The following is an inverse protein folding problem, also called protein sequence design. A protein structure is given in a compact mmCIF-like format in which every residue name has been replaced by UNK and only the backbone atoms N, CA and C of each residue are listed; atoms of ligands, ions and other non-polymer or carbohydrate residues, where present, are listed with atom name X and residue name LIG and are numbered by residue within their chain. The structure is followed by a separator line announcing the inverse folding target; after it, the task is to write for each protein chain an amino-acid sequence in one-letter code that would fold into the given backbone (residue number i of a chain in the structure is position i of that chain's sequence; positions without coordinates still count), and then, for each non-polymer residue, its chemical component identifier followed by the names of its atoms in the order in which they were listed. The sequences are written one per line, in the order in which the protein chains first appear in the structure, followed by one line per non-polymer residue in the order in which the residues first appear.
data_IF_016438323649
#
_entry.id   IF_016438323649
#
_cell.length_a   1.000
_cell.length_b   1.000
_cell.length_c   1.000
_cell.angle_alpha   90.00
_cell.angle_beta   90.00
_cell.angle_gamma   90.00
#
_symmetry.space_group_name_H-M   'P 1'
#
loop_
_entity.id
_entity.type
_entity.pdbx_description
1 polymer ?
#
# COMPACT_ATOMS: atom_id res chain seq x y z
N UNK A 1 7.34 -2.13 -5.16
CA UNK A 1 7.47 -2.21 -3.73
C UNK A 1 9.23 -1.30 -3.68
N UNK A 2 10.25 -2.46 -4.81
CA UNK A 2 11.29 -1.69 -5.21
C UNK A 2 11.63 -0.37 -5.80
N UNK A 3 10.46 -0.02 -6.78
CA UNK A 3 10.18 1.86 -7.54
C UNK A 3 10.09 2.28 -5.92
N UNK A 4 8.89 2.33 -5.77
CA UNK A 4 8.78 2.90 -4.55
C UNK A 4 9.48 3.48 -3.61
N UNK A 5 10.54 2.11 -2.34
CA UNK A 5 11.95 2.72 -2.24
C UNK A 5 13.18 3.23 -2.94
N UNK A 6 12.90 3.13 -3.91
CA UNK A 6 14.10 4.14 -4.74
C UNK A 6 13.33 5.74 -4.49
N UNK A 7 12.15 5.57 -5.14
CA UNK A 7 11.73 7.11 -5.22
C UNK A 7 11.00 7.81 -4.10
N UNK A 8 10.47 7.22 -3.04
CA UNK A 8 9.98 8.03 -2.08
C UNK A 8 10.47 7.52 -0.19
N UNK A 9 11.71 6.28 -0.72
CA UNK A 9 11.98 5.91 0.68
C UNK A 9 12.82 6.90 1.60
N UNK A 10 12.26 6.77 2.74
CA UNK A 10 12.69 7.74 3.64
C UNK A 10 12.91 6.86 5.04
N UNK A 11 14.74 7.36 5.59
CA UNK A 11 14.47 6.58 6.84
C UNK A 11 13.73 7.15 7.99
N UNK A 12 13.27 6.41 9.13
CA UNK A 12 12.43 6.37 10.27
C UNK A 12 13.92 6.77 11.20
N UNK A 13 13.33 7.44 11.75
CA UNK A 13 14.83 8.26 13.03
C UNK A 13 14.67 6.86 14.23
N UNK A 14 15.39 6.20 14.09
CA UNK A 14 15.76 4.73 14.85
C UNK A 14 15.19 3.44 13.68
N UNK A 15 14.66 3.50 12.77
CA UNK A 15 14.23 2.45 11.81
C UNK A 15 15.79 1.72 11.16
N UNK A 16 15.40 0.56 11.15
CA UNK A 16 17.04 -0.22 10.57
C UNK A 16 16.79 0.12 8.88
N UNK A 17 15.44 0.20 8.71
CA UNK A 17 14.94 0.23 6.73
C UNK A 17 14.43 1.20 6.58
N UNK A 18 14.74 2.08 5.49
CA UNK A 18 13.96 2.80 4.96
C UNK A 18 12.50 2.57 4.10
N UNK A 19 11.46 3.35 4.76
CA UNK A 19 10.07 3.00 4.37
C UNK A 19 9.75 4.02 3.52
N UNK A 20 8.61 3.70 2.46
CA UNK A 20 8.00 3.95 1.49
C UNK A 20 7.24 5.26 1.61
N UNK A 21 7.28 6.51 1.89
CA UNK A 21 6.54 7.58 2.23
C UNK A 21 5.74 8.14 1.28
N UNK A 22 4.22 7.92 1.70
CA UNK A 22 3.13 8.24 0.72
C UNK A 22 2.87 10.18 0.39
N UNK A 23 3.53 10.53 1.16
CA UNK A 23 3.09 12.11 1.38
C UNK A 23 5.13 12.67 0.65
N UNK A 24 5.19 12.22 -0.23
CA UNK A 24 6.17 12.78 -1.06
C UNK A 24 6.48 13.50 -2.26
N UNK A 25 6.85 14.37 -2.15
CA UNK A 25 6.88 15.17 -3.50
C UNK A 25 8.47 15.97 -4.06
N UNK A 26 7.89 15.38 -5.11
CA UNK A 26 9.55 16.32 -6.37
C UNK A 26 9.36 17.30 -7.20
N UNK A 27 9.42 18.32 -6.92
CA UNK A 27 9.63 19.32 -7.85
C UNK A 27 10.41 20.08 -8.12
N UNK A 28 10.78 20.09 -9.28
CA UNK A 28 12.06 20.26 -10.16
C UNK A 28 13.35 20.19 -9.65
N UNK A 29 13.55 18.50 -9.51
CA UNK A 29 14.30 18.12 -8.26
C UNK A 29 14.70 17.95 -7.06
N UNK A 30 13.86 18.58 -6.13
CA UNK A 30 13.89 18.86 -5.18
C UNK A 30 12.80 17.60 -4.43
N UNK A 31 13.67 16.83 -3.31
CA UNK A 31 12.31 16.15 -2.57
C UNK A 31 11.96 16.95 -1.22
N UNK A 32 10.69 16.85 -1.22
CA UNK A 32 9.66 17.11 -0.46
C UNK A 32 8.93 16.00 1.00
N UNK A 33 9.17 15.72 1.86
CA UNK A 33 8.51 14.87 2.78
C UNK A 33 7.48 15.86 3.52
N UNK A 34 6.02 15.39 3.45
CA UNK A 34 5.37 16.25 3.81
C UNK A 34 4.72 15.06 4.95
N UNK A 35 4.58 15.82 6.33
CA UNK A 35 3.98 15.20 7.44
C UNK A 35 2.43 14.13 7.56
N UNK A 36 1.54 14.94 6.02
CA UNK A 36 0.73 14.22 6.39
C UNK A 36 0.10 14.43 4.74
N UNK A 37 -1.07 13.56 4.76
CA UNK A 37 -1.85 13.70 2.79
C UNK A 37 -2.34 15.22 2.81
N UNK A 38 -2.88 15.92 4.12
CA UNK A 38 -3.23 16.84 3.77
C UNK A 38 -2.68 18.34 3.16
N UNK A 39 -1.43 18.04 4.09
CA UNK A 39 -0.03 18.97 4.05
C UNK A 39 0.38 18.84 2.58
N UNK A 40 0.56 17.65 2.01
CA UNK A 40 1.31 17.36 0.30
C UNK A 40 0.22 17.33 -0.63
N UNK A 41 -1.33 17.58 -0.03
CA UNK A 41 -2.31 18.11 -0.83
C UNK A 41 -2.34 19.82 -1.13
N UNK A 42 -1.81 20.10 -0.53
CA UNK A 42 -1.87 21.57 -0.48
C UNK A 42 -0.49 22.04 -0.92
N UNK A 43 0.63 21.61 -0.57
CA UNK A 43 2.18 22.25 -1.26
C UNK A 43 1.91 21.95 -2.58
N UNK A 44 1.49 20.49 -2.70
CA UNK A 44 1.01 20.82 -4.48
C UNK A 44 0.22 21.77 -4.94
N UNK A 45 -0.63 22.07 -4.50
CA UNK A 45 -1.79 23.91 -4.78
C UNK A 45 -0.98 24.65 -5.04
N UNK A 46 -0.30 25.04 -3.42
CA UNK A 46 0.70 26.18 -3.65
C UNK A 46 1.81 26.17 -5.07
N UNK A 47 2.13 25.09 -4.90
CA UNK A 47 3.72 25.21 -6.46
C UNK A 47 3.42 25.24 -7.78
N UNK A 48 1.89 24.58 -7.78
CA UNK A 48 1.40 25.03 -9.27
C UNK A 48 0.98 26.36 -8.90
N UNK A 49 0.02 27.01 -7.98
CA UNK A 49 -0.05 28.55 -8.04
C UNK A 49 1.11 29.36 -8.32
N UNK A 50 2.55 28.54 -8.19
CA UNK A 50 3.71 29.31 -8.41
C UNK A 50 4.50 28.92 -9.42
N UNK A 51 3.53 28.56 -10.59
CA UNK A 51 3.74 27.95 -11.54
C UNK A 51 4.90 26.82 -12.00
N UNK A 52 4.61 26.05 -10.76
CA UNK A 52 5.64 24.79 -11.18
C UNK A 52 4.77 24.11 -11.84
N UNK A 53 5.24 23.24 -12.50
CA UNK A 53 4.39 22.51 -13.79
C UNK A 53 5.46 21.08 -13.54
N UNK A 54 6.47 20.54 -13.59
CA UNK A 54 6.63 19.65 -13.24
C UNK A 54 6.77 19.08 -11.73
N UNK A 55 6.14 18.42 -11.57
CA UNK A 55 5.77 17.62 -9.70
C UNK A 55 5.48 15.95 -9.80
N UNK A 56 6.61 15.48 -9.32
CA UNK A 56 5.74 13.84 -9.09
C UNK A 56 5.53 13.99 -7.40
N UNK A 57 4.45 13.12 -7.32
CA UNK A 57 3.71 12.77 -5.93
C UNK A 57 3.42 11.60 -5.26
N UNK A 58 3.70 11.07 -4.34
CA UNK A 58 3.51 9.92 -3.88
C UNK A 58 4.26 8.82 -3.98
N UNK A 59 4.14 7.34 -3.11
CA UNK A 59 4.92 6.51 -2.82
C UNK A 59 5.95 6.32 -4.18
N UNK A 60 5.18 6.29 -5.24
CA UNK A 60 6.26 6.18 -6.21
C UNK A 60 6.32 7.27 -7.76
N UNK A 61 6.55 8.27 -7.53
CA UNK A 61 7.02 9.78 -7.67
C UNK A 61 5.94 9.78 -8.79
N UNK A 62 5.08 9.99 -9.41
CA UNK A 62 4.04 9.75 -10.39
C UNK A 62 3.97 11.23 -11.31
N UNK A 63 4.17 11.66 -11.93
CA UNK A 63 4.80 13.27 -12.59
C UNK A 63 3.45 13.49 -12.98
N UNK A 64 2.54 14.19 -12.88
CA UNK A 64 1.36 14.92 -13.28
C UNK A 64 1.57 15.95 -14.42
N UNK A 65 2.47 16.09 -14.64
CA UNK A 65 2.86 17.41 -15.87
C UNK A 65 2.62 16.13 -17.11
N UNK A 66 3.46 14.24 -16.96
CA UNK A 66 3.44 13.64 -18.12
C UNK A 66 2.39 12.75 -18.20
N UNK A 67 1.55 12.76 -16.70
CA UNK A 67 0.23 11.63 -16.49
C UNK A 67 -0.61 12.96 -15.88
N UNK A 68 -1.07 13.99 -16.86
CA UNK A 68 -2.86 14.34 -16.36
C UNK A 68 -3.41 14.11 -16.05
N UNK A 69 -3.87 12.84 -16.31
CA UNK A 69 -5.00 12.58 -16.48
C UNK A 69 -4.84 10.80 -15.28
N UNK A 70 -4.09 10.93 -14.69
CA UNK A 70 -3.68 9.45 -13.96
C UNK A 70 -4.47 9.39 -12.66
N UNK A 71 -4.97 10.65 -12.24
CA UNK A 71 -5.56 10.77 -10.92
C UNK A 71 -6.87 11.92 -11.21
N UNK A 72 -7.75 11.61 -10.67
CA UNK A 72 -8.65 12.05 -10.61
C UNK A 72 -8.83 13.25 -9.50
N UNK A 73 -7.96 13.63 -8.67
CA UNK A 73 -7.78 14.71 -7.80
C UNK A 73 -6.45 14.30 -7.24
N UNK A 74 -6.12 15.39 -6.46
CA UNK A 74 -4.67 15.54 -6.05
C UNK A 74 -4.69 14.45 -3.99
N UNK A 75 -5.98 14.40 -3.81
CA UNK A 75 -6.08 13.36 -2.61
C UNK A 75 -6.19 12.29 -3.14
N UNK A 76 -6.61 11.69 -4.15
CA UNK A 76 -6.40 10.45 -4.79
C UNK A 76 -4.89 10.01 -5.14
N UNK A 77 -4.13 11.05 -5.80
CA UNK A 77 -2.40 10.84 -6.20
C UNK A 77 -1.56 10.75 -5.22
N UNK A 78 -2.29 10.86 -3.66
CA UNK A 78 -1.70 10.82 -2.62
C UNK A 78 -1.94 9.33 -1.48
N UNK A 79 -3.26 9.33 -2.34
CA UNK A 79 -3.80 7.74 -1.93
C UNK A 79 -2.94 6.61 -2.35
N UNK A 80 -1.95 5.77 -1.09
CA UNK A 80 -0.71 4.87 -1.48
C UNK A 80 -1.54 3.83 -2.37
N UNK A 81 -2.68 3.20 -2.55
CA UNK A 81 -3.25 2.47 -3.32
C UNK A 81 -3.21 3.16 -4.63
N UNK A 82 -3.96 3.90 -4.86
CA UNK A 82 -4.21 5.12 -5.98
C UNK A 82 -3.30 5.00 -6.95
N UNK A 83 -1.61 5.40 -6.22
CA UNK A 83 -0.88 5.60 -6.60
C UNK A 83 -0.20 4.62 -6.84
N UNK A 84 0.06 3.57 -6.40
CA UNK A 84 0.50 2.41 -6.38
C UNK A 84 0.10 2.05 -8.14
N UNK A 85 -1.31 1.87 -8.26
CA UNK A 85 -2.45 1.36 -8.95
C UNK A 85 -1.42 2.01 -10.23
N UNK A 86 -1.62 3.29 -10.27
CA UNK A 86 -1.11 4.07 -11.59
C UNK A 86 0.72 3.81 -11.90
N UNK A 87 1.17 3.90 -11.38
CA UNK A 87 2.92 3.34 -11.31
C UNK A 87 2.78 2.11 -12.52
N UNK A 88 2.08 0.89 -11.46
CA UNK A 88 2.12 -0.56 -12.30
C UNK A 88 1.67 -0.31 -13.51
N UNK A 89 0.17 0.14 -13.83
CA UNK A 89 -0.44 0.46 -15.37
C UNK A 89 0.80 1.39 -16.18
N UNK A 90 1.46 2.35 -15.82
CA UNK A 90 2.98 2.97 -16.49
C UNK A 90 3.64 2.12 -16.51
N UNK A 91 4.03 1.15 -15.77
CA UNK A 91 4.96 0.17 -15.86
C UNK A 91 4.68 -1.17 -16.75
N UNK A 92 3.82 -1.51 -17.38
CA UNK A 92 2.67 -2.40 -17.57
C UNK A 92 2.62 -1.69 -19.26
N UNK A 93 2.70 -0.57 -19.39
CA UNK A 93 2.51 -0.25 -20.56
C UNK A 93 3.43 0.01 -21.24
N UNK A 94 4.94 0.33 -20.49
CA UNK A 94 6.35 0.64 -20.30
C UNK A 94 6.74 -0.84 -21.10
N UNK A 95 6.47 -1.97 -20.37
CA UNK A 95 7.00 -3.27 -20.92
C UNK A 95 6.43 -3.58 -22.64
N UNK A 96 5.30 -3.11 -23.08
CA UNK A 96 4.57 -3.26 -24.14
C UNK A 96 5.43 -2.75 -25.26
N UNK A 97 5.95 -1.07 -24.97
CA UNK A 97 6.90 -0.59 -25.82
C UNK A 97 8.61 -0.60 -25.76
N UNK A 98 9.01 -1.63 -24.66
CA UNK A 98 10.65 -2.21 -24.29
C UNK A 98 10.68 -2.97 -24.65
N UNK A 99 12.01 -3.63 -24.24
CA UNK A 99 12.66 -4.85 -23.79
C UNK A 99 12.38 -5.54 -23.06
N UNK A 100 10.97 -5.52 -22.23
CA UNK A 100 10.41 -6.35 -21.41
C UNK A 100 10.48 -5.58 -20.07
N UNK A 101 10.34 -5.71 -18.66
CA UNK A 101 10.58 -5.11 -17.17
C UNK A 101 11.63 -4.56 -17.29
N UNK A 102 13.14 -4.67 -17.99
CA UNK A 102 14.15 -4.12 -17.37
C UNK A 102 13.90 -2.80 -18.58
N UNK A 103 13.68 -2.32 -19.49
CA UNK A 103 13.03 -1.44 -20.14
C UNK A 103 12.30 -0.47 -19.86
N UNK A 104 11.06 -1.67 -19.29
CA UNK A 104 9.85 -0.55 -18.88
C UNK A 104 10.25 0.08 -17.45
N UNK A 105 11.30 -0.14 -16.17
CA UNK A 105 11.65 0.45 -15.20
C UNK A 105 12.66 1.69 -15.54
N UNK A 106 13.47 1.28 -16.65
CA UNK A 106 14.88 2.47 -16.97
C UNK A 106 13.83 3.45 -17.47
N UNK A 107 12.75 3.16 -18.49
CA UNK A 107 11.75 4.44 -18.81
C UNK A 107 11.19 4.45 -17.99
N UNK A 108 10.36 4.34 -16.87
CA UNK A 108 9.62 4.15 -15.74
C UNK A 108 10.41 5.88 -15.28
N UNK A 109 11.55 6.41 -15.27
CA UNK A 109 12.41 7.01 -14.35
C UNK A 109 12.97 8.34 -15.75
N UNK A 110 13.59 7.89 -16.81
CA UNK A 110 13.77 8.73 -18.16
C UNK A 110 13.68 7.89 -19.40
N UNK A 111 13.60 9.06 -20.63
CA UNK A 111 13.47 8.25 -21.64
C UNK A 111 14.98 8.58 -21.97
N UNK A 112 16.02 9.04 -21.29
CA UNK A 112 17.31 8.93 -21.87
C UNK A 112 17.87 7.65 -21.19
N UNK A 113 18.61 6.92 -21.75
CA UNK A 113 19.49 5.45 -22.03
C UNK A 113 20.33 5.69 -20.86
N UNK A 114 21.05 6.61 -20.73
CA UNK A 114 21.51 6.54 -19.58
C UNK A 114 21.43 6.73 -18.07
N UNK A 115 20.18 7.67 -18.35
CA UNK A 115 19.60 7.97 -17.00
C UNK A 115 18.68 6.75 -16.37
N UNK A 116 18.48 6.14 -17.27
CA UNK A 116 17.40 5.23 -17.68
C UNK A 116 17.58 3.72 -16.92
N UNK A 117 19.11 3.56 -17.09
CA UNK A 117 19.95 2.57 -16.94
C UNK A 117 20.48 2.49 -15.40
N UNK A 118 21.12 4.12 -15.18
CA UNK A 118 21.10 3.88 -13.61
C UNK A 118 20.27 3.77 -12.83
N UNK A 119 18.97 4.50 -13.17
CA UNK A 119 18.10 4.03 -12.33
C UNK A 119 17.51 2.41 -12.08
N UNK A 120 17.73 1.76 -13.77
CA UNK A 120 17.45 0.31 -13.38
C UNK A 120 18.46 -0.11 -12.28
N UNK A 121 19.74 0.03 -12.60
CA UNK A 121 20.59 -0.79 -11.32
C UNK A 121 20.14 0.00 -9.80
N UNK A 122 19.92 1.11 -9.52
CA UNK A 122 18.98 1.17 -8.16
C UNK A 122 17.85 0.77 -7.89
N UNK A 123 16.96 0.24 -8.65
CA UNK A 123 15.87 -0.56 -8.45
C UNK A 123 16.65 -2.08 -8.19
N UNK A 124 17.26 -2.58 -8.84
CA UNK A 124 18.08 -3.69 -8.73
C UNK A 124 18.68 -4.13 -7.47
N UNK A 125 19.31 -2.91 -6.85
CA UNK A 125 20.00 -3.23 -5.74
C UNK A 125 19.49 -2.87 -4.69
N UNK A 126 18.15 -2.89 -4.56
CA UNK A 126 17.92 -2.86 -3.08
C UNK A 126 16.31 -3.89 -3.64
N UNK A 127 16.03 -4.55 -4.56
CA UNK A 127 15.22 -5.64 -4.80
C UNK A 127 15.67 -6.79 -3.91
N UNK A 128 16.71 -7.67 -3.57
CA UNK A 128 17.10 -8.24 -2.87
C UNK A 128 16.77 -8.42 -1.20
N UNK A 129 17.11 -6.62 -1.15
CA UNK A 129 16.49 -6.73 0.70
C UNK A 129 15.20 -6.31 0.71
N UNK A 130 14.08 -6.26 0.25
CA UNK A 130 12.53 -6.35 0.25
C UNK A 130 12.46 -8.19 -0.23
N UNK A 131 13.02 -8.63 -0.84
CA UNK A 131 12.62 -9.98 -0.61
C UNK A 131 13.18 -10.58 0.44
N UNK A 132 14.39 -10.72 1.09
CA UNK A 132 14.79 -10.98 2.27
C UNK A 132 13.96 -10.70 3.22
N UNK A 133 13.21 -9.01 3.55
CA UNK A 133 12.62 -8.28 4.33
C UNK A 133 11.58 -7.98 3.97
N UNK A 134 10.09 -9.07 4.08
CA UNK A 134 9.18 -8.34 3.48
C UNK A 134 8.79 -7.70 4.33
N UNK A 135 8.94 -6.00 4.35
CA UNK A 135 8.33 -5.35 5.15
C UNK A 135 6.52 -4.24 5.17
N UNK A 136 6.28 -5.72 4.49
CA UNK A 136 4.86 -5.99 4.61
C UNK A 136 4.52 -6.84 5.15
N UNK A 137 5.32 -7.20 6.16
CA UNK A 137 4.74 -8.65 7.25
C UNK A 137 4.26 -9.66 6.48
N UNK A 138 4.58 -10.61 6.61
CA UNK A 138 3.48 -12.00 6.19
C UNK A 138 2.08 -11.23 5.47
N UNK A 139 1.34 -11.07 4.72
CA UNK A 139 0.12 -10.28 4.73
C UNK A 139 -1.15 -10.94 5.96
N UNK A 140 -0.89 -9.85 6.76
CA UNK A 140 -1.70 -9.99 7.95
C UNK A 140 -2.53 -11.56 8.19
N UNK A 141 -1.79 -12.00 8.45
CA UNK A 141 -2.67 -13.27 8.67
C UNK A 141 -4.23 -12.86 8.65
N UNK A 142 -5.15 -13.25 7.79
CA UNK A 142 -6.27 -12.28 7.33
C UNK A 142 -7.45 -12.45 8.99
N UNK A 143 -7.12 -11.13 9.64
CA UNK A 143 -7.84 -10.82 10.99
C UNK A 143 -9.22 -12.05 11.19
N UNK A 144 -9.42 -12.72 11.51
CA UNK A 144 -10.29 -13.69 11.62
C UNK A 144 -11.64 -12.76 12.71
N UNK A 145 -12.32 -12.55 12.36
CA UNK A 145 -13.44 -11.84 13.18
C UNK A 145 -14.62 -13.28 13.75
N UNK A 146 -15.10 -13.23 14.76
CA UNK A 146 -15.94 -14.10 15.21
C UNK A 146 -17.14 -12.87 15.95
N UNK A 147 -18.29 -13.93 15.33
CA UNK A 147 -19.52 -12.99 14.98
C UNK A 147 -19.95 -13.82 16.57
N UNK A 148 -20.73 -13.25 17.53
CA UNK A 148 -21.41 -13.37 19.14
C UNK A 148 -22.66 -14.15 18.42
N UNK A 149 -22.99 -15.40 18.59
CA UNK A 149 -24.29 -15.80 18.50
C UNK A 149 -24.93 -16.14 19.84
N UNK A 150 -26.03 -16.27 19.57
CA UNK A 150 -27.53 -16.72 20.72
C UNK A 150 -26.94 -17.91 20.43
N UNK A 151 -27.84 -19.24 21.84
CA UNK A 151 -27.53 -20.11 21.71
C UNK A 151 -28.15 -21.42 20.95
N UNK A 152 -29.52 -20.00 19.82
CA UNK A 152 -29.93 -21.39 19.45
C UNK A 152 -29.13 -21.76 17.27
N UNK A 153 -27.72 -20.66 17.49
CA UNK A 153 -27.50 -20.28 16.00
C UNK A 153 -26.23 -21.66 15.91
N UNK A 154 -26.41 -22.45 15.00
CA UNK A 154 -25.80 -23.38 14.58
C UNK A 154 -24.51 -23.36 13.48
N UNK A 155 -24.65 -21.86 13.61
CA UNK A 155 -23.58 -21.67 12.52
C UNK A 155 -22.57 -20.20 12.41
N UNK A 156 -21.12 -19.99 12.70
CA UNK A 156 -20.68 -18.64 12.34
C UNK A 156 -20.23 -18.22 11.63
N UNK A 157 -20.62 -17.24 11.03
CA UNK A 157 -19.54 -16.72 9.91
C UNK A 157 -18.42 -16.15 10.12
N UNK A 158 -17.63 -16.50 9.70
CA UNK A 158 -16.31 -15.71 10.12
C UNK A 158 -16.04 -14.80 8.19
N UNK A 159 -15.56 -13.65 8.56
CA UNK A 159 -15.52 -12.48 7.41
C UNK A 159 -14.06 -12.54 7.81
N UNK A 160 -12.71 -12.23 6.65
CA UNK A 160 -11.51 -12.48 6.92
C UNK A 160 -11.80 -11.14 6.01
N UNK A 161 -11.12 -10.06 6.41
CA UNK A 161 -10.26 -8.59 5.53
C UNK A 161 -9.66 -8.36 4.42
N UNK A 162 -9.37 -9.64 4.01
CA UNK A 162 -8.55 -9.61 2.86
C UNK A 162 -9.15 -10.65 1.65
N UNK A 163 -9.95 -10.22 1.02
CA UNK A 163 -10.52 -10.46 0.06
C UNK A 163 -12.09 -11.03 0.08
N UNK A 164 -12.79 -10.56 -1.29
CA UNK A 164 -14.43 -10.80 -1.37
C UNK A 164 -14.75 -12.57 -1.42
N UNK A 165 -13.72 -13.22 -1.08
CA UNK A 165 -14.56 -14.58 -1.36
C UNK A 165 -13.38 -15.44 -0.05
N UNK A 166 -13.46 -14.85 1.06
CA UNK A 166 -12.72 -15.47 2.10
C UNK A 166 -14.10 -15.89 3.49
N UNK A 167 -14.86 -15.82 3.12
CA UNK A 167 -15.96 -16.14 3.82
C UNK A 167 -15.85 -17.44 4.61
N UNK A 168 -15.66 -18.04 5.45
CA UNK A 168 -15.55 -19.47 6.25
C UNK A 168 -16.98 -19.53 7.03
N UNK A 169 -17.73 -20.42 7.03
CA UNK A 169 -18.55 -20.89 8.23
C UNK A 169 -18.24 -22.24 9.05
N UNK A 170 -18.58 -21.96 9.61
CA UNK A 170 -17.94 -23.04 10.88
C UNK A 170 -19.32 -22.98 11.65
N UNK A 171 -18.71 -24.40 12.66
CA UNK A 171 -20.11 -24.65 13.54
C UNK A 171 -19.45 -24.05 14.90
N UNK A 172 -20.43 -23.50 15.72
CA UNK A 172 -19.82 -23.54 17.28
C UNK A 172 -19.62 -24.08 18.15
N UNK A 173 -18.11 -23.99 18.96
CA UNK A 173 -18.22 -24.89 20.06
C UNK A 173 -18.86 -24.32 21.16
N UNK A 174 -19.28 -25.30 22.32
CA UNK A 174 -20.10 -25.32 23.25
C UNK A 174 -19.28 -25.28 24.20
N UNK A 175 -18.91 -23.81 24.74
CA UNK A 175 -17.85 -23.34 26.39
C UNK A 175 -18.51 -23.48 27.96
N UNK A 176 -18.12 -23.81 28.74
CA UNK A 176 -19.06 -23.85 29.74
C UNK A 176 -19.43 -21.97 30.64
N UNK A 177 -18.27 -21.32 29.83
CA UNK A 177 -18.46 -20.04 30.28
C UNK A 177 -19.45 -19.45 29.02
N UNK A 178 -19.79 -19.67 27.88
CA UNK A 178 -20.66 -19.41 27.00
C UNK A 178 -22.19 -19.84 27.59
N UNK A 179 -21.98 -21.04 28.02
CA UNK A 179 -23.53 -21.78 28.55
C UNK A 179 -24.26 -20.76 29.43
N UNK A 180 -23.15 -20.08 30.44
CA UNK A 180 -23.87 -18.84 31.63
C UNK A 180 -24.12 -17.85 31.36
N UNK A 181 -23.88 -17.34 29.92
CA UNK A 181 -23.93 -16.20 29.66
C UNK A 181 -25.07 -15.81 28.09
N UNK A 182 -26.33 -17.61 28.22
CA UNK A 182 -26.33 -17.48 27.21
C UNK A 182 -25.92 -17.18 25.55
N UNK A 183 -25.01 -17.27 25.35
CA UNK A 183 -24.12 -16.60 23.91
C UNK A 183 -22.77 -17.36 23.89
N UNK A 184 -22.54 -17.71 22.52
CA UNK A 184 -21.44 -18.94 22.13
C UNK A 184 -20.48 -17.96 21.55
N UNK A 185 -19.43 -18.14 22.22
CA UNK A 185 -18.20 -17.15 21.53
C UNK A 185 -17.11 -18.50 21.03
N UNK A 186 -16.87 -18.19 19.68
CA UNK A 186 -15.65 -19.53 18.96
C UNK A 186 -14.60 -18.65 18.97
N UNK A 187 -13.62 -18.77 19.18
CA UNK A 187 -12.03 -18.12 18.23
C UNK A 187 -11.85 -19.53 17.91
N UNK A 188 -11.52 -19.10 16.23
CA UNK A 188 -10.76 -19.22 15.32
C UNK A 188 -9.11 -19.43 15.29
N UNK A 189 -8.77 -18.53 15.70
CA UNK A 189 -7.22 -17.90 16.03
C UNK A 189 -7.08 -16.80 17.00
N UNK A 190 -6.07 -17.38 18.17
CA UNK A 190 -5.71 -16.04 18.60
C UNK A 190 -4.87 -14.88 17.85
N UNK A 191 -5.48 -13.60 17.88
CA UNK A 191 -4.49 -12.71 17.04
C UNK A 191 -3.02 -12.49 18.78
N UNK A 192 -2.08 -12.53 18.33
CA UNK A 192 -0.70 -12.24 19.13
C UNK A 192 -0.89 -11.30 20.10
N UNK A 193 -1.61 -10.34 19.22
CA UNK A 193 -1.66 -8.68 19.96
C UNK A 193 -3.09 -7.75 19.95
N UNK A 194 -4.15 -8.33 19.22
CA UNK A 194 -5.02 -7.41 19.35
C UNK A 194 -6.15 -8.43 20.36
N UNK A 195 -7.54 -7.64 20.44
CA UNK A 195 -8.64 -8.23 21.11
C UNK A 195 -9.40 -8.30 19.43
N UNK A 196 -9.93 -9.81 19.05
CA UNK A 196 -10.57 -10.13 17.87
C UNK A 196 -11.73 -8.90 17.75
N UNK A 197 -12.02 -8.59 16.39
CA UNK A 197 -13.31 -7.93 16.56
C UNK A 197 -14.30 -8.51 16.24
N UNK A 198 -15.76 -7.95 17.21
CA UNK A 198 -16.85 -8.88 16.94
C UNK A 198 -17.95 -7.71 16.04
N UNK A 199 -18.55 -8.63 14.76
CA UNK A 199 -19.30 -8.01 13.64
C UNK A 199 -20.12 -8.55 13.95
N UNK A 200 -21.68 -7.57 14.09
CA UNK A 200 -22.79 -7.78 14.27
C UNK A 200 -23.38 -8.89 13.24
N UNK A 201 -24.33 -9.96 12.87
CA UNK A 201 -25.11 -9.46 11.53
C UNK A 201 -25.40 -9.04 10.86
#
# INVERSE_FOLDING_TARGET
MAIGLVESGRRSPGGSFPIIWPWTINAEGQGIYQPSKAAAVSMVRLLQLRGVRVIDVGCFQVDLFYHPHAFASLDEAFDPDANAHVAARILSLGRLSTTGWDGAIATYHSAVPLFGAVYLQKVRAVWPSIMAHPMWGEPEQPETYAVLLSPQARLVRVVTPLGPSSEQFIRPARTKQADRLGETVQWLHQPTTSLPRIVSP
#
